data_IF_995475795504
#
_entry.id   IF_995475795504
#
_cell.length_a   1.000
_cell.length_b   1.000
_cell.length_c   1.000
_cell.angle_alpha   90.00
_cell.angle_beta   90.00
_cell.angle_gamma   90.00
#
_symmetry.space_group_name_H-M   'P 1'
#
loop_
_entity.id
_entity.type
_entity.pdbx_description
1 polymer ?
#
# COMPACT_ATOMS: atom_id res chain seq x y z
N UNK A 1 19.76 -12.44 2.45
CA UNK A 1 19.48 -11.66 1.45
C UNK A 1 17.56 -11.38 1.81
N UNK A 2 17.31 -12.50 2.40
CA UNK A 2 16.03 -12.84 3.08
C UNK A 2 15.23 -11.61 3.80
N UNK A 3 16.23 -10.89 5.29
CA UNK A 3 16.14 -9.78 5.77
C UNK A 3 14.94 -8.75 5.50
N UNK A 4 15.62 -8.32 3.83
CA UNK A 4 14.67 -7.02 2.83
C UNK A 4 13.06 -7.54 2.51
N UNK A 5 13.38 -8.72 2.12
CA UNK A 5 12.28 -9.20 1.32
C UNK A 5 11.00 -8.89 2.77
N UNK A 6 11.31 -9.95 3.35
CA UNK A 6 10.48 -10.43 4.82
C UNK A 6 10.58 -8.65 5.49
N UNK A 7 11.29 -7.80 5.61
CA UNK A 7 10.36 -6.39 5.80
C UNK A 7 9.51 -6.20 5.08
N UNK A 8 9.80 -5.99 3.98
CA UNK A 8 8.97 -5.35 2.39
C UNK A 8 7.54 -6.22 2.87
N UNK A 9 7.84 -7.22 3.15
CA UNK A 9 6.69 -8.34 3.03
C UNK A 9 5.63 -7.65 4.80
N UNK A 10 6.30 -7.49 5.36
CA UNK A 10 5.94 -6.98 6.56
C UNK A 10 5.08 -5.61 6.59
N UNK A 11 5.78 -4.14 5.76
CA UNK A 11 5.14 -3.03 5.38
C UNK A 11 3.66 -3.70 4.78
N UNK A 12 4.13 -4.23 3.88
CA UNK A 12 2.74 -4.67 2.86
C UNK A 12 2.05 -5.06 3.67
N UNK A 13 1.84 -5.99 4.57
CA UNK A 13 1.06 -6.89 4.83
C UNK A 13 0.34 -5.55 5.68
N UNK A 14 0.90 -4.73 6.61
CA UNK A 14 0.53 -3.65 7.57
C UNK A 14 -0.09 -2.34 6.88
N UNK A 15 0.07 -2.41 5.63
CA UNK A 15 -0.88 -1.58 5.02
C UNK A 15 -1.94 -2.28 4.12
N UNK A 16 -1.71 -3.53 3.72
CA UNK A 16 -3.43 -4.48 3.39
C UNK A 16 -3.93 -4.16 5.29
N UNK A 17 -4.00 -4.72 6.16
CA UNK A 17 -4.49 -4.63 6.62
C UNK A 17 -5.13 -3.38 7.32
N UNK A 18 -4.32 -2.34 7.51
CA UNK A 18 -4.98 -0.50 7.45
C UNK A 18 -5.91 -0.58 6.54
N UNK A 19 -6.16 -1.04 5.11
CA UNK A 19 -6.74 -0.20 4.09
C UNK A 19 -8.18 -1.46 4.11
N UNK A 20 -7.89 -2.39 4.44
CA UNK A 20 -9.11 -3.80 5.07
C UNK A 20 -10.08 -3.26 6.35
N UNK A 21 -9.52 -2.52 7.62
CA UNK A 21 -9.54 -1.67 8.84
C UNK A 21 -10.66 -0.60 7.85
N UNK A 22 -10.13 -0.01 7.23
CA UNK A 22 -10.77 1.17 6.80
C UNK A 22 -12.29 0.88 6.19
N UNK A 23 -11.86 -0.29 5.37
CA UNK A 23 -12.89 -1.05 4.81
C UNK A 23 -14.20 -0.89 5.53
N UNK A 24 -13.91 -1.67 6.74
CA UNK A 24 -14.52 -2.54 8.00
C UNK A 24 -15.07 -1.37 8.50
N UNK A 25 -14.61 -0.16 8.97
CA UNK A 25 -14.43 0.39 10.14
C UNK A 25 -15.93 1.59 9.37
N UNK A 26 -15.54 1.76 8.30
CA UNK A 26 -16.91 3.00 7.61
C UNK A 26 -18.07 2.08 7.49
N UNK A 27 -19.24 2.28 8.22
CA UNK A 27 -19.98 1.59 8.31
C UNK A 27 -20.85 2.27 6.65
N UNK A 28 -21.90 1.43 6.23
CA UNK A 28 -22.60 1.61 5.00
C UNK A 28 -23.73 2.89 4.72
N UNK A 29 -23.54 4.27 5.45
CA UNK A 29 -24.45 4.78 5.78
C UNK A 29 -23.77 6.30 5.57
N UNK A 30 -22.55 6.26 5.49
CA UNK A 30 -21.67 7.16 4.97
C UNK A 30 -20.94 7.25 3.34
N UNK A 31 -21.49 6.49 2.94
CA UNK A 31 -20.96 5.75 1.31
C UNK A 31 -21.26 6.90 0.41
N UNK A 32 -21.92 7.69 0.28
CA UNK A 32 -22.23 8.46 -1.30
C UNK A 32 -20.94 9.03 -2.05
N UNK A 33 -19.99 9.32 -1.19
CA UNK A 33 -18.62 9.24 -1.50
C UNK A 33 -17.40 9.07 -1.29
N UNK A 34 -17.44 7.71 -0.47
CA UNK A 34 -16.34 6.96 -0.04
C UNK A 34 -15.57 6.74 -1.24
N UNK A 35 -14.44 6.81 -1.88
CA UNK A 35 -13.44 5.75 -3.22
C UNK A 35 -13.37 4.47 -2.20
N UNK A 36 -14.00 3.82 -2.67
CA UNK A 36 -14.21 1.92 -1.91
C UNK A 36 -13.38 1.32 -3.04
N UNK A 37 -13.78 1.90 -4.07
CA UNK A 37 -13.40 1.93 -5.28
C UNK A 37 -11.38 1.57 -5.66
N UNK A 38 -11.05 2.88 -5.16
CA UNK A 38 -10.26 3.13 -5.20
C UNK A 38 -9.60 2.78 -3.78
N UNK A 39 -9.83 2.39 -2.54
CA UNK A 39 -9.54 1.45 -1.80
C UNK A 39 -9.14 0.34 -1.98
N UNK A 40 -9.93 -0.88 -2.24
CA UNK A 40 -9.87 -1.88 -3.04
C UNK A 40 -8.46 -2.19 -4.74
N UNK A 41 -8.79 -1.39 -5.14
CA UNK A 41 -7.44 -1.07 -6.10
C UNK A 41 -6.00 -0.69 -5.30
N UNK A 42 -6.13 0.15 -4.78
CA UNK A 42 -4.40 0.05 -2.85
C UNK A 42 -4.40 -1.05 -2.52
N UNK A 43 -5.17 -1.78 -2.28
CA UNK A 43 -5.30 -3.31 -1.29
C UNK A 43 -4.81 -4.24 -2.21
N UNK A 44 -5.41 -4.19 -3.57
CA UNK A 44 -5.06 -5.43 -5.10
C UNK A 44 -3.41 -5.26 -5.61
N UNK A 45 -3.20 -3.66 -5.55
CA UNK A 45 -1.57 -3.68 -5.58
C UNK A 45 -0.71 -3.86 -4.85
N UNK A 46 -1.30 -3.87 -3.64
CA UNK A 46 -0.19 -4.09 -2.44
C UNK A 46 -0.05 -5.80 -2.38
N UNK A 47 -1.60 -6.26 -2.52
CA UNK A 47 -1.39 -7.83 -2.75
C UNK A 47 -0.52 -8.56 -3.87
N UNK A 48 -0.79 -7.76 -5.20
CA UNK A 48 0.27 -8.26 -6.37
C UNK A 48 1.66 -8.19 -6.01
N UNK A 49 1.76 -6.76 -5.35
CA UNK A 49 3.58 -6.50 -4.96
C UNK A 49 3.80 -7.32 -3.86
N UNK A 50 2.88 -7.79 -2.52
CA UNK A 50 3.23 -9.20 -1.96
C UNK A 50 3.59 -10.10 -2.32
N UNK A 51 2.88 -10.45 -3.52
CA UNK A 51 2.97 -12.08 -4.48
C UNK A 51 4.38 -11.53 -5.32
N UNK A 52 4.50 -10.62 -6.12
CA UNK A 52 6.00 -10.07 -6.83
C UNK A 52 6.90 -10.50 -5.42
N UNK A 53 6.87 -10.22 -4.47
CA UNK A 53 8.10 -10.33 -3.10
C UNK A 53 8.45 -11.62 -2.87
N UNK A 54 7.29 -12.13 -2.67
CA UNK A 54 7.22 -13.55 -2.58
C UNK A 54 7.80 -14.57 -3.40
N UNK A 55 7.89 -14.25 -4.88
CA UNK A 55 8.22 -15.04 -6.09
C UNK A 55 9.57 -14.63 -6.26
N UNK A 56 10.47 -13.44 -5.59
CA UNK A 56 11.32 -13.35 -6.15
C UNK A 56 11.25 -12.37 -7.39
N UNK A 57 10.21 -11.69 -7.80
CA UNK A 57 9.96 -11.47 -9.46
C UNK A 57 9.46 -9.76 -8.76
N UNK A 58 10.67 -9.34 -7.90
CA UNK A 58 10.56 -7.94 -7.36
C UNK A 58 11.56 -7.24 -8.63
N UNK A 59 11.14 -6.83 -9.63
CA UNK A 59 11.94 -6.01 -10.34
C UNK A 59 13.00 -4.77 -9.72
N UNK A 60 13.83 -4.12 -9.64
CA UNK A 60 14.45 -3.55 -8.83
C UNK A 60 13.98 -1.78 -9.36
N UNK A 61 13.70 -0.68 -8.24
CA UNK A 61 13.24 0.47 -8.13
C UNK A 61 14.34 0.91 -9.10
N UNK A 62 15.25 0.78 -9.41
CA UNK A 62 16.28 1.86 -9.80
C UNK A 62 16.07 3.49 -9.28
N UNK A 63 15.70 3.02 -8.19
CA UNK A 63 15.66 4.82 -7.59
C UNK A 63 14.86 5.89 -8.52
N UNK A 64 13.68 4.69 -9.46
CA UNK A 64 12.75 6.24 -9.96
C UNK A 64 11.86 5.00 -10.51
N UNK A 65 11.39 3.99 -9.88
CA UNK A 65 10.08 3.49 -10.01
C UNK A 65 9.20 3.53 -8.36
N UNK A 66 8.58 4.82 -8.25
CA UNK A 66 8.11 4.97 -7.50
C UNK A 66 6.50 4.13 -7.78
N UNK A 67 5.87 2.86 -7.04
CA UNK A 67 4.91 2.26 -7.48
C UNK A 67 3.71 3.55 -7.32
N UNK A 68 3.74 4.49 -7.40
CA UNK A 68 2.21 5.26 -7.27
C UNK A 68 1.57 5.13 -6.26
N UNK A 69 1.78 4.52 -4.93
CA UNK A 69 0.60 4.06 -4.36
C UNK A 69 0.29 4.96 -3.22
N UNK A 70 1.05 6.22 -3.10
CA UNK A 70 0.88 6.99 -2.00
C UNK A 70 0.37 8.20 -2.67
N UNK A 71 0.35 7.72 -4.05
CA UNK A 71 0.44 9.62 -4.80
C UNK A 71 -0.99 9.49 -5.27
N UNK A 72 -1.50 7.97 -5.48
CA UNK A 72 -3.06 7.32 -5.64
C UNK A 72 -3.97 7.02 -4.72
N UNK A 73 -3.10 7.14 -3.08
CA UNK A 73 -4.07 7.61 -2.13
C UNK A 73 -3.95 8.81 -1.48
N UNK A 74 -3.03 9.66 -1.63
CA UNK A 74 -3.38 10.91 -1.51
C UNK A 74 -3.97 11.71 -2.18
N UNK A 75 -4.25 11.48 -3.50
CA UNK A 75 -5.24 12.08 -3.89
C UNK A 75 -6.85 12.22 -3.82
N UNK A 76 -7.09 10.93 -3.25
CA UNK A 76 -8.57 10.63 -2.58
C UNK A 76 -8.72 10.54 -1.23
N UNK A 77 -7.62 10.98 -0.56
CA UNK A 77 -7.71 10.60 1.04
C UNK A 77 -7.77 11.69 1.74
N UNK A 78 -8.78 12.10 2.62
CA UNK A 78 -9.40 13.27 3.19
C UNK A 78 -8.63 13.90 3.91
N UNK A 79 -7.25 13.21 4.43
CA UNK A 79 -6.14 12.88 5.98
C UNK A 79 -5.10 12.92 5.07
N UNK A 80 -3.70 13.16 5.23
CA UNK A 80 -2.79 13.51 4.64
C UNK A 80 -2.04 12.82 5.85
N UNK A 81 -2.58 12.83 7.34
CA UNK A 81 -2.21 11.49 8.52
C UNK A 81 -3.11 10.42 8.09
N UNK A 82 -3.85 10.05 7.65
CA UNK A 82 -4.25 8.80 7.34
C UNK A 82 -3.37 7.53 7.54
N UNK A 83 -3.42 6.46 8.02
CA UNK A 83 -2.59 5.41 8.47
C UNK A 83 -2.35 4.84 7.31
N UNK A 84 -3.40 4.61 6.25
CA UNK A 84 -3.37 4.08 4.86
C UNK A 84 -2.14 4.89 4.17
N UNK A 85 -1.92 5.90 3.88
CA UNK A 85 -1.22 6.74 3.47
C UNK A 85 0.19 6.24 4.05
N UNK A 86 0.65 6.77 5.55
CA UNK A 86 1.62 6.42 5.74
C UNK A 86 2.47 5.15 5.83
N UNK A 87 1.25 4.20 5.61
CA UNK A 87 1.62 2.90 5.51
C UNK A 87 1.90 2.53 3.76
N UNK A 88 1.35 2.88 3.27
CA UNK A 88 1.47 2.89 1.95
C UNK A 88 2.89 3.63 1.78
N UNK A 89 3.03 4.66 2.02
CA UNK A 89 4.43 5.51 2.04
C UNK A 89 5.43 5.01 2.49
N UNK A 90 5.81 4.30 3.61
CA UNK A 90 6.21 3.37 3.96
C UNK A 90 6.80 2.00 2.96
N UNK A 91 6.00 1.08 2.92
CA UNK A 91 6.26 0.54 1.57
C UNK A 91 7.01 1.14 0.80
N UNK A 92 6.59 2.08 -0.09
CA UNK A 92 7.76 2.75 -1.37
C UNK A 92 8.69 3.02 -1.22
N UNK A 93 9.04 3.40 0.06
CA UNK A 93 10.59 4.18 0.56
C UNK A 93 11.17 2.80 0.63
N UNK A 94 10.96 2.08 1.63
CA UNK A 94 11.33 1.04 1.76
C UNK A 94 12.00 -0.03 0.35
N UNK A 95 10.68 -0.01 -0.20
CA UNK A 95 10.93 -0.39 -1.68
C UNK A 95 12.30 0.25 -2.24
N UNK A 96 12.51 1.80 -2.21
CA UNK A 96 13.02 2.58 -3.11
C UNK A 96 14.28 2.55 -2.30
N UNK A 97 14.51 2.35 -1.14
CA UNK A 97 15.94 2.62 -0.46
C UNK A 97 16.43 0.76 -0.70
N UNK A 98 16.07 -0.22 -0.65
CA UNK A 98 16.35 -1.66 -0.85
C UNK A 98 17.00 -2.50 -1.98
N UNK A 99 15.82 -2.04 -2.77
CA UNK A 99 15.59 -2.57 -4.13
C UNK A 99 15.77 -1.49 -5.24
#
# INVERSE_FOLDING_TARGET
METKQQKLLDLIDQAILIGEQISTTKNPKQADNFPQERLNRVIHQLETLKTKTLNNQLEPSQGTLSLGLARDVADWIDSLDSPLLKAVGAVEHYYQEQF
#
